data_IF_843583892950
#
_entry.id   IF_843583892950
#
_cell.length_a   1.000
_cell.length_b   1.000
_cell.length_c   1.000
_cell.angle_alpha   90.00
_cell.angle_beta   90.00
_cell.angle_gamma   90.00
#
_symmetry.space_group_name_H-M   'P 1'
#
loop_
_entity.id
_entity.type
_entity.pdbx_description
1 polymer ?
#
# COMPACT_ATOMS: atom_id res chain seq x y z
N UNK A 1 16.19 -43.53 55.32
CA UNK A 1 16.42 -42.16 55.38
C UNK A 1 16.51 -41.30 53.97
N UNK A 2 15.77 -40.27 53.81
CA UNK A 2 15.25 -39.71 52.26
C UNK A 2 16.61 -38.60 51.69
N UNK A 3 16.33 -38.70 50.82
CA UNK A 3 17.43 -37.65 49.68
C UNK A 3 17.17 -37.50 48.26
N UNK A 4 16.18 -36.48 48.28
CA UNK A 4 15.52 -36.20 47.23
C UNK A 4 16.40 -36.08 46.03
N UNK A 5 16.22 -36.10 44.54
CA UNK A 5 16.76 -35.80 43.59
C UNK A 5 16.39 -33.53 43.24
N UNK A 6 17.61 -33.32 43.07
CA UNK A 6 17.87 -32.01 43.09
C UNK A 6 17.21 -31.77 41.63
N UNK A 7 16.12 -31.63 41.02
CA UNK A 7 15.70 -31.00 39.56
C UNK A 7 15.52 -29.71 40.10
N UNK A 8 16.43 -29.06 39.14
CA UNK A 8 17.23 -28.14 38.98
C UNK A 8 16.14 -27.39 37.68
N UNK A 9 14.72 -26.87 38.18
CA UNK A 9 14.09 -26.09 37.35
C UNK A 9 14.40 -24.66 36.97
N UNK A 10 15.06 -24.17 36.22
CA UNK A 10 15.58 -23.02 35.45
C UNK A 10 14.15 -22.39 35.10
N UNK A 11 13.52 -21.33 35.51
CA UNK A 11 11.97 -21.21 34.85
C UNK A 11 12.82 -19.60 34.03
N UNK A 12 13.23 -19.98 32.84
CA UNK A 12 13.85 -18.93 31.97
C UNK A 12 11.44 -18.38 31.78
N UNK A 13 11.68 -17.41 32.28
CA UNK A 13 10.78 -16.43 31.83
C UNK A 13 11.18 -15.70 30.98
N UNK A 14 10.67 -16.01 29.72
CA UNK A 14 10.53 -15.07 28.39
C UNK A 14 9.74 -14.38 28.59
N UNK A 15 9.74 -13.00 29.18
CA UNK A 15 8.90 -12.61 28.43
C UNK A 15 8.89 -11.90 27.49
N UNK A 16 8.32 -11.80 26.13
CA UNK A 16 7.85 -11.47 25.14
C UNK A 16 7.58 -10.10 25.03
N UNK A 17 8.26 -9.78 25.91
CA UNK A 17 8.12 -7.71 25.28
C UNK A 17 7.69 -7.46 23.95
N UNK A 18 6.60 -7.64 23.45
CA UNK A 18 5.70 -7.38 22.26
C UNK A 18 6.50 -5.33 22.35
N UNK A 19 7.58 -5.47 21.65
CA UNK A 19 8.08 -4.09 21.29
C UNK A 19 7.14 -3.82 20.14
N UNK A 20 5.83 -3.21 20.26
CA UNK A 20 5.24 -2.27 19.39
C UNK A 20 5.77 -1.31 19.01
N UNK A 21 6.92 -1.46 17.78
CA UNK A 21 7.96 -0.09 17.34
C UNK A 21 6.64 0.31 16.65
N UNK A 22 6.74 1.61 17.56
CA UNK A 22 6.07 2.62 16.70
C UNK A 22 5.95 2.88 15.04
N UNK A 23 5.71 2.57 14.59
CA UNK A 23 5.60 1.99 13.04
C UNK A 23 5.85 3.49 12.26
N UNK A 24 6.46 3.98 11.99
CA UNK A 24 6.83 5.74 11.17
C UNK A 24 6.20 5.18 9.78
N UNK A 25 6.23 4.30 9.81
CA UNK A 25 5.61 3.80 7.96
C UNK A 25 4.50 4.05 8.20
N UNK A 26 3.51 4.16 8.45
CA UNK A 26 1.94 4.28 8.63
C UNK A 26 1.85 5.75 9.42
N UNK A 27 2.62 6.14 9.24
CA UNK A 27 2.39 7.47 9.52
C UNK A 27 2.89 8.47 8.34
N UNK A 28 3.97 7.84 7.77
CA UNK A 28 3.94 8.60 6.05
C UNK A 28 3.16 8.49 5.62
N UNK A 29 2.59 7.47 5.29
CA UNK A 29 1.46 6.60 4.53
C UNK A 29 0.20 7.50 4.86
N UNK A 30 -0.10 7.69 6.23
CA UNK A 30 -1.38 8.28 6.42
C UNK A 30 -1.36 10.01 6.04
N UNK A 31 0.08 10.59 6.24
CA UNK A 31 0.12 11.45 5.57
C UNK A 31 0.34 11.85 3.85
N UNK A 32 0.52 11.09 3.35
CA UNK A 32 0.72 11.09 1.57
C UNK A 32 -0.83 10.81 1.53
N UNK A 33 -1.59 9.74 2.15
CA UNK A 33 -3.18 9.79 1.80
C UNK A 33 -4.21 10.36 2.33
N UNK A 34 -3.60 11.53 3.05
CA UNK A 34 -4.35 12.41 3.84
C UNK A 34 -5.61 11.72 4.83
N UNK A 35 -5.42 10.53 5.08
CA UNK A 35 -6.18 10.13 6.11
C UNK A 35 -5.55 9.28 7.78
N UNK A 36 -6.17 8.90 8.57
CA UNK A 36 -5.52 8.44 9.63
C UNK A 36 -5.48 6.99 10.05
N UNK A 37 -4.30 6.27 9.14
CA UNK A 37 -4.22 5.21 9.21
C UNK A 37 -3.44 4.16 10.74
N UNK A 38 -3.10 4.98 11.55
CA UNK A 38 -2.67 4.72 12.82
C UNK A 38 -3.01 3.60 13.23
N UNK A 39 -4.40 3.02 12.98
CA UNK A 39 -5.23 2.10 13.82
C UNK A 39 -4.90 0.50 12.40
N UNK A 40 -3.93 1.07 11.72
CA UNK A 40 -3.39 -0.51 10.65
C UNK A 40 -1.99 -1.03 11.17
N UNK A 41 -1.33 -2.36 10.47
CA UNK A 41 -0.57 -2.73 11.08
C UNK A 41 0.20 -3.01 9.82
N UNK A 42 1.61 -2.53 9.19
CA UNK A 42 2.46 -2.75 8.58
C UNK A 42 2.52 -4.42 8.51
N UNK A 43 1.85 -4.50 6.80
CA UNK A 43 2.24 -6.29 6.50
C UNK A 43 3.91 -6.14 5.71
N UNK A 44 4.11 -5.50 4.68
CA UNK A 44 5.11 -5.35 3.83
C UNK A 44 5.42 -3.93 3.39
N UNK A 45 6.64 -3.41 3.81
CA UNK A 45 7.10 -2.09 2.57
C UNK A 45 8.35 -2.79 1.84
N UNK A 46 8.43 -2.09 0.61
CA UNK A 46 9.27 -1.73 -0.09
C UNK A 46 9.75 -0.78 -0.84
N UNK A 47 11.13 -0.52 -1.13
CA UNK A 47 11.23 0.98 -1.62
C UNK A 47 12.83 0.63 -2.24
N UNK A 48 12.53 1.25 -3.61
CA UNK A 48 13.77 0.70 -4.60
C UNK A 48 14.53 2.04 -5.27
N UNK A 49 14.08 2.69 -4.86
CA UNK A 49 14.63 3.93 -4.96
C UNK A 49 16.51 3.77 -4.52
N UNK A 50 17.18 3.85 -5.46
CA UNK A 50 18.91 4.19 -5.34
C UNK A 50 19.42 5.28 -6.74
N UNK A 51 20.47 5.38 -6.33
CA UNK A 51 21.73 6.01 -7.28
C UNK A 51 21.23 7.91 -6.98
N UNK A 52 21.49 8.55 -8.19
CA UNK A 52 21.27 9.89 -8.23
C UNK A 52 20.12 10.58 -8.47
N UNK A 53 19.34 9.64 -9.59
CA UNK A 53 17.98 9.73 -10.01
C UNK A 53 17.15 9.98 -9.36
N UNK A 54 17.13 8.80 -8.62
CA UNK A 54 16.48 8.53 -7.15
C UNK A 54 14.72 8.09 -8.01
N UNK A 55 15.17 6.79 -9.16
CA UNK A 55 14.02 6.12 -9.55
C UNK A 55 13.95 5.36 -9.28
N UNK A 56 12.45 4.81 -8.90
CA UNK A 56 12.56 3.44 -8.09
C UNK A 56 10.59 3.88 -8.02
N UNK A 57 10.43 2.88 -7.12
CA UNK A 57 8.94 2.74 -6.48
C UNK A 57 8.72 2.52 -4.86
N UNK A 58 8.06 3.37 -3.80
CA UNK A 58 7.63 2.69 -2.62
C UNK A 58 6.23 1.77 -3.00
N UNK A 59 6.54 0.54 -2.18
CA UNK A 59 5.26 -0.01 -2.25
C UNK A 59 5.17 -0.39 -0.33
N UNK A 60 3.61 0.06 -0.14
CA UNK A 60 3.60 -0.38 1.49
C UNK A 60 2.44 -0.77 1.28
N UNK A 61 2.11 -2.14 2.09
CA UNK A 61 0.60 -3.18 1.94
C UNK A 61 0.55 -2.83 3.79
N UNK A 62 -0.43 -2.65 4.30
CA UNK A 62 -1.25 -2.42 5.80
C UNK A 62 -2.41 -3.37 5.64
N UNK A 63 -2.74 -3.89 6.49
CA UNK A 63 -3.42 -4.94 6.94
C UNK A 63 -4.50 -4.39 8.78
N UNK A 64 -5.83 -4.65 8.71
CA UNK A 64 -6.87 -3.59 9.46
C UNK A 64 -7.36 -4.48 10.52
N UNK A 65 -7.78 -4.44 11.47
CA UNK A 65 -8.99 -5.33 12.19
C UNK A 65 -9.89 -4.48 11.75
N UNK A 66 -11.42 -5.43 11.95
CA UNK A 66 -12.58 -5.03 11.80
C UNK A 66 -12.86 -3.48 12.54
N UNK A 67 -12.48 -2.80 13.38
CA UNK A 67 -13.03 -1.76 13.53
C UNK A 67 -11.78 -0.84 13.00
N UNK A 68 -10.90 -1.06 13.12
CA UNK A 68 -10.06 0.22 12.35
C UNK A 68 -10.16 0.30 10.73
N UNK A 69 -10.46 -0.73 10.17
CA UNK A 69 -11.02 -0.76 8.98
C UNK A 69 -12.54 -0.02 8.51
N UNK A 70 -13.10 -0.23 9.32
CA UNK A 70 -14.72 0.81 9.54
C UNK A 70 -13.95 1.96 9.37
N UNK A 71 -13.53 2.53 10.36
CA UNK A 71 -12.73 3.87 10.91
C UNK A 71 -12.12 4.66 9.38
N UNK A 72 -10.90 3.46 9.09
CA UNK A 72 -10.67 4.11 7.36
C UNK A 72 -11.20 4.43 6.31
N UNK A 73 -11.90 3.43 6.48
CA UNK A 73 -12.97 3.09 5.07
C UNK A 73 -14.22 4.81 5.21
N UNK A 74 -14.74 5.18 6.48
CA UNK A 74 -15.24 5.94 6.54
C UNK A 74 -14.83 7.42 6.77
N UNK A 75 -13.25 7.34 6.66
CA UNK A 75 -12.35 8.68 6.13
C UNK A 75 -12.51 8.67 4.59
N UNK A 76 -12.25 8.01 4.25
CA UNK A 76 -12.53 7.68 2.53
C UNK A 76 -13.49 7.96 2.37
N UNK A 77 -14.88 8.01 2.81
CA UNK A 77 -16.00 8.43 2.13
C UNK A 77 -16.19 9.80 1.94
N UNK A 78 -15.34 10.35 3.42
CA UNK A 78 -15.86 12.01 3.42
C UNK A 78 -14.26 12.65 3.45
N UNK A 79 -13.14 11.95 3.16
CA UNK A 79 -12.35 12.45 2.46
C UNK A 79 -12.12 13.37 0.90
N UNK A 80 -11.45 14.15 0.94
CA UNK A 80 -11.17 14.72 -0.16
C UNK A 80 -10.17 13.67 -0.44
N UNK A 81 -10.07 12.86 -2.09
CA UNK A 81 -9.08 12.80 -3.10
C UNK A 81 -9.51 10.52 -3.28
N UNK A 82 -10.53 10.41 -2.57
CA UNK A 82 -10.48 8.95 -2.62
C UNK A 82 -11.93 9.07 -3.30
N UNK A 83 -12.37 7.81 -4.14
CA UNK A 83 -13.47 7.07 -4.78
C UNK A 83 -13.37 6.06 -4.22
N UNK A 84 -15.19 5.32 -4.62
CA UNK A 84 -14.76 3.95 -4.93
C UNK A 84 -14.75 3.96 -5.77
N UNK A 85 -14.56 2.50 -5.99
CA UNK A 85 -14.05 1.30 -6.99
C UNK A 85 -15.49 0.78 -7.25
N UNK A 86 -15.19 0.98 -9.60
CA UNK A 86 -14.57 0.22 -9.68
C UNK A 86 -12.87 1.48 -10.40
N UNK A 87 -11.54 1.38 -10.81
CA UNK A 87 -10.71 1.93 -11.41
C UNK A 87 -11.24 2.36 -12.28
N UNK A 88 -10.80 3.62 -13.12
CA UNK A 88 -11.28 4.14 -14.25
C UNK A 88 -10.01 3.28 -15.42
N UNK A 89 -10.53 3.15 -16.38
CA UNK A 89 -9.86 2.59 -17.40
C UNK A 89 -8.14 2.52 -17.72
N UNK A 90 -7.54 4.08 -17.56
CA UNK A 90 -6.66 4.21 -17.12
C UNK A 90 -5.60 3.89 -16.16
N UNK A 91 -6.56 4.01 -14.65
CA UNK A 91 -5.69 3.88 -13.66
C UNK A 91 -6.44 2.39 -13.58
N UNK A 92 -6.97 1.09 -14.20
CA UNK A 92 -7.25 -0.04 -14.27
C UNK A 92 -5.79 -0.76 -15.19
N UNK A 93 -5.62 0.17 -16.27
CA UNK A 93 -4.33 -0.34 -16.62
C UNK A 93 -2.99 -0.39 -15.94
N UNK A 94 -2.74 0.75 -15.01
CA UNK A 94 -1.82 1.39 -14.49
C UNK A 94 -1.69 0.31 -13.60
N UNK A 95 -2.45 -0.38 -13.27
CA UNK A 95 -2.41 -1.23 -11.60
C UNK A 95 -2.57 -2.73 -12.13
N UNK A 96 -3.12 -3.20 -13.40
CA UNK A 96 -3.32 -4.33 -13.43
C UNK A 96 -2.61 -4.77 -14.96
N UNK A 97 -2.23 -3.39 -15.93
CA UNK A 97 -2.16 -3.72 -17.06
C UNK A 97 -3.21 -4.30 -18.27
N UNK A 98 -2.83 -4.12 -19.26
CA UNK A 98 -4.53 -4.39 -20.26
C UNK A 98 -3.96 -5.53 -21.27
N UNK A 99 -4.23 -6.61 -21.36
CA UNK A 99 -4.32 -7.26 -22.66
C UNK A 99 -5.61 -7.02 -23.85
N UNK A 100 -5.12 -6.78 -24.77
CA UNK A 100 -6.01 -6.56 -25.97
C UNK A 100 -5.91 -7.16 -27.12
N UNK A 101 -6.04 -8.98 -27.38
CA UNK A 101 -5.69 -9.25 -28.08
C UNK A 101 -4.50 -9.39 -28.86
N UNK A 102 -4.13 -8.09 -29.69
CA UNK A 102 -2.81 -8.14 -30.71
C UNK A 102 -1.73 -7.58 -29.38
N UNK A 103 -2.15 -6.37 -28.83
CA UNK A 103 -1.07 -6.03 -27.51
C UNK A 103 -1.67 -6.66 -26.54
N UNK A 104 -0.17 -6.52 -25.61
CA UNK A 104 -0.07 -6.62 -23.92
C UNK A 104 0.68 -5.23 -23.71
N UNK A 105 -0.17 -4.51 -22.26
CA UNK A 105 0.55 -3.38 -21.81
C UNK A 105 1.11 -3.66 -20.66
N UNK A 106 1.98 -4.23 -19.86
CA UNK A 106 2.46 -3.77 -18.68
C UNK A 106 1.80 -3.08 -17.64
N UNK A 107 1.62 -3.93 -16.59
CA UNK A 107 1.17 -2.85 -15.65
C UNK A 107 2.22 -1.29 -15.17
N UNK A 108 1.87 -0.60 -14.74
CA UNK A 108 2.79 0.33 -13.80
C UNK A 108 3.05 0.02 -12.32
N UNK A 109 2.12 -0.53 -11.69
CA UNK A 109 2.42 -1.09 -10.28
C UNK A 109 2.82 -2.63 -10.21
N UNK A 110 3.67 -3.03 -10.53
CA UNK A 110 4.43 -4.22 -10.11
C UNK A 110 5.98 -4.25 -9.82
N UNK A 111 6.51 -5.21 -9.34
CA UNK A 111 7.82 -5.50 -9.12
C UNK A 111 8.79 -5.31 -10.39
N UNK A 112 10.10 -4.85 -9.65
CA UNK A 112 11.12 -4.64 -10.71
C UNK A 112 10.95 -6.27 -12.13
N UNK A 113 10.29 -7.27 -11.63
CA UNK A 113 10.19 -8.67 -12.13
C UNK A 113 9.06 -8.49 -13.00
N UNK A 114 8.21 -7.63 -12.36
CA UNK A 114 6.64 -7.51 -12.95
C UNK A 114 6.02 -8.39 -12.39
N UNK A 115 5.79 -8.75 -11.44
CA UNK A 115 4.68 -9.38 -10.52
C UNK A 115 3.81 -8.20 -10.02
N UNK A 116 2.56 -8.60 -10.28
CA UNK A 116 1.71 -7.87 -9.49
C UNK A 116 1.37 -7.57 -7.82
N UNK A 117 1.45 -6.50 -7.59
CA UNK A 117 2.05 -6.13 -5.85
C UNK A 117 0.63 -5.73 -5.15
N UNK A 118 -0.35 -5.95 -6.31
CA UNK A 118 -1.78 -5.36 -5.82
C UNK A 118 -2.72 -6.78 -6.41
N UNK A 119 -3.66 -7.50 -5.31
CA UNK A 119 -4.48 -8.52 -5.78
C UNK A 119 -5.76 -7.45 -6.49
N UNK A 120 -6.64 -8.45 -7.16
CA UNK A 120 -7.90 -8.00 -7.96
C UNK A 120 -8.99 -8.04 -6.49
N UNK A 121 -9.73 -6.08 -6.51
CA UNK A 121 -10.51 -5.93 -5.05
C UNK A 121 -11.37 -5.96 -6.14
N UNK A 122 -12.70 -6.53 -5.36
CA UNK A 122 -14.23 -5.89 -6.15
C UNK A 122 -14.96 -4.98 -5.55
N UNK A 123 -14.46 -4.64 -3.87
CA UNK A 123 -15.20 -3.97 -2.77
C UNK A 123 -14.24 -2.81 -2.42
N UNK A 124 -14.27 -1.51 -2.13
CA UNK A 124 -13.31 -0.87 -2.04
C UNK A 124 -13.44 0.37 -2.34
N UNK A 125 -12.12 0.94 -2.25
CA UNK A 125 -11.66 2.43 -2.63
C UNK A 125 -10.33 2.52 -3.45
N UNK A 126 -10.12 3.54 -3.77
CA UNK A 126 -9.36 4.03 -4.65
C UNK A 126 -8.78 5.65 -4.38
N UNK A 127 -7.57 5.81 -4.30
CA UNK A 127 -6.67 6.94 -4.06
C UNK A 127 -5.99 7.15 -5.13
N UNK A 128 -5.90 8.42 -5.81
CA UNK A 128 -4.48 8.60 -7.06
C UNK A 128 -4.38 10.06 -7.02
N UNK A 129 -3.35 10.07 -7.13
CA UNK A 129 -2.86 11.70 -6.94
C UNK A 129 -1.35 11.87 -8.09
N UNK A 130 -1.24 12.12 -9.67
CA UNK A 130 -0.02 12.22 -10.52
C UNK A 130 0.25 13.39 -9.93
N UNK A 131 1.90 13.39 -8.96
CA UNK A 131 3.12 14.32 -9.10
C UNK A 131 3.58 14.72 -9.86
N UNK A 132 3.39 14.44 -11.23
CA UNK A 132 4.25 14.82 -12.18
C UNK A 132 3.87 16.18 -12.63
N UNK A 133 5.08 16.92 -13.07
CA UNK A 133 5.47 18.29 -13.37
C UNK A 133 4.01 18.60 -14.83
N UNK A 134 4.12 17.40 -15.74
CA UNK A 134 3.22 18.05 -16.74
C UNK A 134 1.72 18.05 -16.28
N UNK A 135 1.81 17.23 -15.23
CA UNK A 135 -0.22 16.73 -14.68
C UNK A 135 -0.87 18.48 -14.39
N UNK A 136 -1.87 18.05 -15.34
CA UNK A 136 -2.71 19.79 -15.21
C UNK A 136 -3.90 19.32 -14.35
N UNK A 137 -4.01 17.97 -13.65
CA UNK A 137 -5.20 18.02 -12.82
C UNK A 137 -4.76 16.49 -11.71
N UNK A 138 -3.98 16.79 -10.54
CA UNK A 138 -3.31 15.43 -9.97
C UNK A 138 -4.08 14.36 -9.75
N UNK A 139 -5.87 14.55 -9.68
CA UNK A 139 -6.54 13.32 -9.49
C UNK A 139 -6.90 12.74 -11.00
N UNK A 140 -6.54 13.53 -12.04
CA UNK A 140 -7.12 13.02 -13.06
C UNK A 140 -5.88 12.01 -14.36
N UNK A 141 -6.46 10.85 -13.94
CA UNK A 141 -5.68 9.52 -14.77
C UNK A 141 -5.49 10.15 -16.74
N UNK A 142 -6.00 10.55 -17.48
CA UNK A 142 -6.75 11.12 -18.64
C UNK A 142 -5.35 11.06 -19.18
N UNK A 143 -4.13 11.27 -18.62
CA UNK A 143 -2.81 12.21 -19.04
C UNK A 143 -1.95 10.90 -18.82
N UNK A 144 -1.87 9.86 -17.79
CA UNK A 144 -1.31 9.28 -17.55
C UNK A 144 0.00 8.61 -18.38
N UNK A 145 -0.65 8.31 -19.68
CA UNK A 145 0.08 7.23 -20.47
C UNK A 145 0.36 8.44 -21.94
N UNK A 146 0.31 9.58 -22.05
CA UNK A 146 0.80 10.80 -22.72
C UNK A 146 2.34 10.94 -22.75
N UNK A 147 2.70 10.51 -21.51
CA UNK A 147 4.13 10.40 -21.39
C UNK A 147 5.09 9.72 -21.24
N UNK A 148 6.40 9.81 -21.01
CA UNK A 148 7.47 9.34 -21.24
C UNK A 148 7.76 8.96 -19.46
N UNK A 149 7.69 9.74 -18.41
CA UNK A 149 7.92 9.51 -17.25
C UNK A 149 6.80 9.34 -16.15
N UNK A 150 7.21 8.77 -15.49
CA UNK A 150 5.69 8.50 -14.30
C UNK A 150 6.22 9.61 -12.47
N UNK A 151 5.82 9.85 -12.36
CA UNK A 151 6.00 10.08 -10.78
C UNK A 151 3.97 10.43 -10.19
N UNK A 152 3.89 9.43 -9.71
CA UNK A 152 2.47 9.21 -8.96
C UNK A 152 2.50 8.42 -7.72
N UNK A 153 0.98 8.65 -6.86
CA UNK A 153 0.86 7.79 -5.87
C UNK A 153 -0.47 6.93 -5.96
N UNK A 154 -0.99 6.19 -5.97
CA UNK A 154 -2.03 5.30 -6.13
C UNK A 154 -2.37 4.64 -5.12
N UNK A 155 -3.19 4.53 -4.17
CA UNK A 155 -3.78 3.44 -3.32
C UNK A 155 -5.34 2.16 -3.47
N UNK A 156 -4.77 1.85 -3.11
CA UNK A 156 -6.50 0.55 -3.09
C UNK A 156 -6.24 0.05 -1.95
N UNK A 157 -7.84 0.63 -1.20
CA UNK A 157 -8.58 -0.23 -0.01
C UNK A 157 -9.10 -1.65 -0.57
N UNK A 158 -9.04 -2.53 0.09
CA UNK A 158 -9.79 -3.81 0.06
C UNK A 158 -10.46 -3.63 1.34
N UNK A 159 -12.32 -3.29 1.27
CA UNK A 159 -13.25 -3.67 2.02
C UNK A 159 -13.50 -4.83 2.86
N UNK A 160 -13.15 -5.66 2.03
CA UNK A 160 -13.73 -7.38 2.11
C UNK A 160 -12.53 -8.29 2.80
N UNK A 161 -11.26 -7.67 2.68
CA UNK A 161 -10.30 -8.20 3.64
C UNK A 161 -10.03 -7.48 4.63
N UNK A 162 -9.89 -5.74 4.22
CA UNK A 162 -9.62 -4.67 5.17
C UNK A 162 -7.72 -4.57 4.81
N UNK A 163 -7.74 -4.44 3.92
CA UNK A 163 -5.98 -4.60 3.20
C UNK A 163 -5.98 -3.43 2.44
N UNK A 164 -5.32 -2.24 2.87
CA UNK A 164 -4.48 -1.07 2.28
C UNK A 164 -3.60 -1.57 1.45
N UNK A 165 -3.39 -1.01 0.13
CA UNK A 165 -1.71 -1.10 -0.80
C UNK A 165 -2.10 0.74 -1.39
N UNK A 166 -0.15 0.41 -1.27
CA UNK A 166 -0.14 2.04 -1.59
C UNK A 166 0.99 1.51 -2.55
N UNK A 167 0.85 2.52 -3.83
CA UNK A 167 2.33 2.64 -4.45
C UNK A 167 2.59 3.42 -4.92
N UNK A 168 4.06 3.97 -4.54
CA UNK A 168 4.34 5.31 -5.36
C UNK A 168 5.46 5.32 -5.91
N UNK A 169 5.33 6.00 -7.57
CA UNK A 169 6.27 5.56 -8.17
C UNK A 169 6.94 6.85 -8.76
N UNK A 170 8.51 6.74 -9.12
CA UNK A 170 9.20 8.20 -9.37
C UNK A 170 9.88 7.08 -10.79
N UNK A 171 9.96 7.77 -11.67
CA UNK A 171 10.73 7.99 -12.92
C UNK A 171 11.14 8.38 -13.95
#
# INVERSE_FOLDING_TARGET
MKRLPLILCMLLLVGTLASCSHDDGAKDVSQTLGIDLSGGQMVKRTDTHDGFHGDGYTFTQMSFDKTAGVSAAKQMDNGGGWSRLPLNENLQRAVYGKEDGEASYGALVQTDEGEALIPAIEHGYYYFYDRHSESGNPRDSTQLFNRSSYNFTIALYDSDNGNLYCYELDT
#
